data_IF_989651268763
#
_entry.id   IF_989651268763
#
_cell.length_a   1.000
_cell.length_b   1.000
_cell.length_c   1.000
_cell.angle_alpha   90.00
_cell.angle_beta   90.00
_cell.angle_gamma   90.00
#
_symmetry.space_group_name_H-M   'P 1'
#
loop_
_entity.id
_entity.type
_entity.pdbx_description
1 polymer ?
#
# COMPACT_ATOMS: atom_id res chain seq x y z
N UNK A 1 13.18 -2.31 11.60
CA UNK A 1 11.90 -2.35 13.12
C UNK A 1 11.03 -3.12 11.92
N UNK A 2 10.74 -4.41 12.73
CA UNK A 2 9.76 -5.60 12.29
C UNK A 2 8.20 -4.43 12.05
N UNK A 3 7.76 -4.29 10.79
CA UNK A 3 6.64 -3.81 11.40
C UNK A 3 5.66 -4.27 11.98
N UNK A 4 4.76 -3.69 12.91
CA UNK A 4 4.43 -4.26 14.08
C UNK A 4 2.94 -4.60 12.55
N UNK A 5 2.54 -6.32 13.18
CA UNK A 5 1.14 -6.57 12.09
C UNK A 5 -0.18 -5.61 12.27
N UNK A 6 -0.19 -5.07 10.94
CA UNK A 6 -1.28 -4.23 10.85
C UNK A 6 -2.93 -5.11 10.76
N UNK A 7 -3.57 -4.51 12.11
CA UNK A 7 -5.20 -5.29 11.74
C UNK A 7 -5.88 -4.56 10.75
N UNK A 8 -6.79 -5.50 10.41
CA UNK A 8 -7.46 -5.11 9.30
C UNK A 8 -8.41 -3.81 9.36
N UNK A 9 -8.30 -3.34 10.14
CA UNK A 9 -8.90 -2.12 10.19
C UNK A 9 -8.08 -0.97 10.17
N UNK A 10 -6.83 -1.34 10.45
CA UNK A 10 -5.41 -0.25 10.51
C UNK A 10 -5.03 -0.56 8.79
N UNK A 11 -5.62 -1.48 8.31
CA UNK A 11 -5.03 -1.51 6.66
C UNK A 11 -6.19 -0.90 6.05
N UNK A 12 -7.52 -1.01 6.22
CA UNK A 12 -8.41 -0.76 5.30
C UNK A 12 -8.52 1.36 5.66
N UNK A 13 -8.31 1.72 6.90
CA UNK A 13 -7.56 3.06 7.19
C UNK A 13 -6.65 3.48 6.28
N UNK A 14 -5.53 2.77 6.06
CA UNK A 14 -4.15 3.28 5.55
C UNK A 14 -4.22 3.29 3.62
N UNK A 15 -5.60 2.45 3.56
CA UNK A 15 -5.60 1.98 1.76
C UNK A 15 -6.39 3.83 1.80
N UNK A 16 -7.28 3.82 2.51
CA UNK A 16 -8.43 5.45 2.53
C UNK A 16 -7.22 6.70 2.80
N UNK A 17 -6.23 6.80 3.37
CA UNK A 17 -5.55 7.77 3.53
C UNK A 17 -4.78 7.81 2.51
N UNK A 18 -4.65 6.41 2.10
CA UNK A 18 -3.62 7.03 0.34
C UNK A 18 -3.89 7.38 -0.73
N UNK A 19 -5.42 6.54 -0.49
CA UNK A 19 -6.09 6.90 -2.14
C UNK A 19 -6.47 8.68 -1.89
N UNK A 20 -6.71 8.84 -0.39
CA UNK A 20 -6.91 10.51 -0.30
C UNK A 20 -5.95 11.28 -0.76
N UNK A 21 -4.42 11.03 -0.44
CA UNK A 21 -3.28 11.77 -1.26
C UNK A 21 -2.96 11.35 -2.42
N UNK A 22 -3.73 10.20 -2.95
CA UNK A 22 -3.77 10.62 -4.31
C UNK A 22 -4.22 11.52 -4.91
N UNK A 23 -5.79 10.99 -4.17
CA UNK A 23 -6.55 12.27 -5.11
C UNK A 23 -6.09 13.61 -4.84
N UNK A 24 -5.31 13.79 -3.94
CA UNK A 24 -5.37 15.07 -3.28
C UNK A 24 -3.94 15.57 -4.23
N UNK A 25 -2.96 15.05 -4.55
CA UNK A 25 -1.92 15.18 -5.43
C UNK A 25 -2.85 15.62 -6.63
N UNK A 26 -3.64 14.51 -7.59
CA UNK A 26 -4.09 14.88 -8.71
C UNK A 26 -4.69 16.08 -8.81
N UNK A 27 -5.52 16.72 -7.63
CA UNK A 27 -6.02 17.62 -7.56
C UNK A 27 -5.19 18.95 -7.82
N UNK A 28 -4.17 18.80 -7.24
CA UNK A 28 -2.99 20.08 -7.23
C UNK A 28 -2.47 20.15 -8.19
N UNK A 29 -1.89 19.37 -9.41
CA UNK A 29 -1.46 19.21 -10.08
C UNK A 29 -2.02 19.83 -11.44
N UNK A 30 -3.20 20.99 -11.56
CA UNK A 30 -3.71 21.50 -12.16
C UNK A 30 -3.53 21.29 -13.54
N UNK A 31 -3.82 20.26 -13.78
CA UNK A 31 -3.72 19.68 -15.52
C UNK A 31 -2.97 18.94 -15.74
N UNK A 32 -1.59 18.72 -15.38
CA UNK A 32 -0.31 17.98 -15.26
C UNK A 32 0.59 17.56 -14.21
N UNK A 33 0.77 16.46 -14.39
CA UNK A 33 1.40 15.62 -12.86
C UNK A 33 3.00 16.19 -13.84
N UNK A 34 3.93 17.26 -12.96
CA UNK A 34 5.14 17.40 -12.84
C UNK A 34 5.93 16.01 -12.40
N UNK A 35 6.97 16.07 -12.84
CA UNK A 35 7.98 14.98 -12.81
C UNK A 35 8.28 14.40 -11.08
N UNK A 36 8.11 15.07 -10.21
CA UNK A 36 7.94 14.94 -8.91
C UNK A 36 6.44 14.54 -7.88
N UNK A 37 5.50 14.74 -8.58
CA UNK A 37 4.34 14.73 -8.09
C UNK A 37 3.91 12.94 -8.87
N UNK A 38 4.58 12.88 -10.28
CA UNK A 38 4.75 11.62 -10.83
C UNK A 38 5.61 10.27 -10.11
N UNK A 39 6.10 10.86 -10.05
CA UNK A 39 7.13 10.01 -8.76
C UNK A 39 6.74 9.39 -7.59
N UNK A 40 5.99 10.35 -6.81
CA UNK A 40 5.22 10.83 -5.63
C UNK A 40 3.66 9.61 -5.85
N UNK A 41 3.52 10.01 -7.09
CA UNK A 41 2.42 8.87 -7.58
C UNK A 41 2.66 7.50 -7.49
N UNK A 42 3.65 7.35 -7.89
CA UNK A 42 3.95 5.89 -8.20
C UNK A 42 4.57 5.41 -6.84
N UNK A 43 5.16 6.27 -5.88
CA UNK A 43 5.10 5.70 -4.34
C UNK A 43 3.98 5.37 -3.65
N UNK A 44 2.96 6.10 -3.54
CA UNK A 44 1.60 5.97 -3.07
C UNK A 44 1.33 4.54 -3.50
N UNK A 45 1.24 4.45 -5.11
CA UNK A 45 0.89 3.19 -6.14
C UNK A 45 1.60 2.17 -5.64
N UNK A 46 2.52 1.93 -5.21
CA UNK A 46 3.51 1.14 -5.29
C UNK A 46 2.87 0.36 -3.32
N UNK A 47 2.93 1.72 -2.31
CA UNK A 47 2.40 1.47 -1.26
C UNK A 47 1.00 0.75 -1.03
N UNK A 48 -0.01 1.25 -1.77
CA UNK A 48 -1.51 0.35 -2.18
C UNK A 48 -1.29 -0.97 -2.12
N UNK A 49 -0.80 -1.29 -3.24
CA UNK A 49 -0.30 -2.66 -3.80
C UNK A 49 0.09 -3.56 -2.60
N UNK A 50 1.08 -3.10 -1.67
CA UNK A 50 1.23 -4.00 -0.66
C UNK A 50 0.50 -4.01 0.66
N UNK A 51 -0.31 -2.65 0.48
CA UNK A 51 -1.61 -2.79 1.35
C UNK A 51 -2.60 -4.12 1.32
N UNK A 52 -2.63 -3.53 -0.17
CA UNK A 52 -4.10 -4.68 -0.79
C UNK A 52 -3.28 -6.27 -0.73
N UNK A 53 -2.11 -6.62 -0.92
CA UNK A 53 -1.33 -7.66 -0.78
C UNK A 53 -1.59 -8.27 0.80
N UNK A 54 -1.01 -7.67 1.48
CA UNK A 54 -0.99 -7.72 2.84
C UNK A 54 -2.51 -8.09 3.32
N UNK A 55 -3.49 -7.33 2.93
CA UNK A 55 -4.93 -7.16 3.09
C UNK A 55 -5.67 -8.91 2.82
N UNK A 56 -5.19 -9.26 1.71
CA UNK A 56 -5.39 -10.69 0.87
C UNK A 56 -4.34 -11.39 1.90
N UNK A 57 -3.28 -11.28 2.22
CA UNK A 57 -2.97 -12.67 2.84
C UNK A 57 -3.10 -13.18 4.53
N UNK A 58 -4.03 -11.71 5.01
CA UNK A 58 -4.41 -12.38 6.06
C UNK A 58 -5.96 -12.72 6.00
N UNK A 59 -6.47 -12.28 4.57
CA UNK A 59 -7.86 -13.13 4.33
C UNK A 59 -7.72 -14.35 4.15
N UNK A 60 -6.31 -14.93 3.40
CA UNK A 60 -6.06 -16.23 2.72
C UNK A 60 -5.80 -17.18 3.95
N UNK A 61 -5.02 -16.69 5.10
CA UNK A 61 -4.75 -17.03 6.34
C UNK A 61 -6.18 -17.69 7.23
N UNK A 62 -7.33 -16.59 7.20
CA UNK A 62 -8.44 -16.96 8.01
C UNK A 62 -9.40 -18.05 7.17
N UNK A 63 -9.21 -18.08 6.20
CA UNK A 63 -9.70 -18.96 4.88
C UNK A 63 -9.11 -20.38 5.18
N UNK A 64 -8.03 -20.53 5.40
CA UNK A 64 -7.24 -21.18 6.00
C UNK A 64 -7.50 -21.93 7.34
N UNK A 65 -8.16 -21.15 8.19
CA UNK A 65 -8.04 -21.48 9.80
C UNK A 65 -6.66 -21.20 10.46
N UNK A 66 -6.09 -20.36 9.96
CA UNK A 66 -4.81 -20.03 10.32
C UNK A 66 -5.00 -18.77 10.54
N UNK A 67 -3.74 -18.28 11.59
CA UNK A 67 -4.10 -17.01 12.54
C UNK A 67 -3.03 -15.67 11.37
N UNK A 68 -4.20 -14.89 11.20
CA UNK A 68 -4.13 -13.94 10.07
C UNK A 68 -3.23 -12.77 10.71
N UNK A 69 -2.63 -13.20 12.04
CA UNK A 69 -1.34 -12.14 12.49
C UNK A 69 -0.03 -12.57 12.07
N UNK A 70 -0.08 -13.73 11.85
CA UNK A 70 1.11 -14.21 10.66
C UNK A 70 1.81 -13.51 9.41
N UNK A 71 0.57 -13.01 9.19
CA UNK A 71 0.67 -12.26 7.94
C UNK A 71 1.50 -11.03 8.09
N UNK A 72 2.43 -10.82 7.03
CA UNK A 72 3.57 -9.23 7.07
C UNK A 72 3.78 -8.84 6.30
N UNK A 73 3.81 -7.27 6.01
CA UNK A 73 4.22 -6.95 4.82
C UNK A 73 5.56 -7.15 3.91
N UNK A 74 5.19 -7.92 3.04
CA UNK A 74 6.84 -8.31 2.26
C UNK A 74 7.68 -7.01 2.25
N UNK A 75 9.26 -6.80 2.66
CA UNK A 75 10.19 -5.62 2.74
C UNK A 75 9.75 -5.42 0.92
N UNK A 76 9.76 -4.13 0.87
CA UNK A 76 9.43 -2.73 -0.17
C UNK A 76 10.55 -3.57 -1.29
N UNK A 77 12.06 -3.59 -0.68
CA UNK A 77 12.96 -4.34 -1.83
C UNK A 77 13.07 -5.75 -2.32
N UNK A 78 11.96 -6.24 -2.49
CA UNK A 78 11.44 -7.37 -3.70
C UNK A 78 10.64 -6.80 -4.26
N UNK A 79 10.07 -5.59 -4.24
CA UNK A 79 9.61 -4.55 -5.46
C UNK A 79 10.75 -4.26 -6.41
N UNK A 80 11.58 -4.98 -6.58
CA UNK A 80 12.71 -4.44 -7.92
C UNK A 80 11.97 -4.69 -9.16
N UNK A 81 10.60 -4.56 -9.42
CA UNK A 81 9.69 -4.73 -10.69
C UNK A 81 9.34 -2.99 -10.90
N UNK A 82 9.13 -2.52 -10.23
CA UNK A 82 8.78 -1.22 -10.50
C UNK A 82 10.10 -0.07 -11.31
N UNK A 83 11.15 -1.15 -12.15
CA UNK A 83 11.78 -0.41 -13.07
C UNK A 83 11.13 0.51 -13.70
N UNK A 84 10.95 2.06 -13.65
CA UNK A 84 11.17 3.14 -14.53
C UNK A 84 10.81 2.53 -16.57
#
# INVERSE_FOLDING_TARGET
MADEPRTDAELARAIDENAEAEHALRSASHGGLDDADADRLRELQVERDRLFDLKRQRQAQRDAGEDPGEAHERDARTVEGYRQ
#
